data_IF_489107185623
#
_entry.id   IF_489107185623
#
_cell.length_a   1.000
_cell.length_b   1.000
_cell.length_c   1.000
_cell.angle_alpha   90.00
_cell.angle_beta   90.00
_cell.angle_gamma   90.00
#
_symmetry.space_group_name_H-M   'P 1'
#
loop_
_entity.id
_entity.type
_entity.pdbx_description
1 polymer ?
#
# COMPACT_ATOMS: atom_id res chain seq x y z
N UNK A 1 -1.81 10.77 -25.78
CA UNK A 1 -2.28 9.17 -26.64
C UNK A 1 -1.87 8.91 -25.44
N UNK A 2 -3.31 7.39 -25.22
CA UNK A 2 -3.44 6.97 -24.17
C UNK A 2 -1.75 5.86 -24.04
N UNK A 3 -1.34 5.70 -22.27
CA UNK A 3 0.01 5.14 -22.27
C UNK A 3 -0.09 3.87 -22.77
N UNK A 4 0.84 3.00 -23.22
CA UNK A 4 0.99 1.69 -23.12
C UNK A 4 0.43 0.65 -22.44
N UNK A 5 -0.78 0.04 -22.36
CA UNK A 5 -1.24 -0.62 -20.98
C UNK A 5 -0.10 -1.81 -20.56
N UNK A 6 0.87 -2.19 -21.22
CA UNK A 6 1.90 -2.81 -21.54
C UNK A 6 3.49 -2.34 -20.76
N UNK A 7 3.15 -0.99 -20.54
CA UNK A 7 4.10 -0.54 -19.96
C UNK A 7 5.00 -0.74 -18.72
N UNK A 8 6.08 -1.34 -18.50
CA UNK A 8 6.50 -1.51 -17.13
C UNK A 8 6.21 -0.23 -15.98
N UNK A 9 5.65 -0.53 -14.67
CA UNK A 9 6.35 0.32 -14.19
C UNK A 9 6.25 -0.20 -12.41
N UNK A 10 6.91 0.38 -11.56
CA UNK A 10 7.19 -0.01 -10.18
C UNK A 10 6.02 0.58 -9.56
N UNK A 11 4.81 -0.37 -8.81
CA UNK A 11 4.18 -0.05 -7.78
C UNK A 11 4.75 -0.59 -6.46
N UNK A 12 4.94 1.03 -5.88
CA UNK A 12 5.26 1.42 -4.29
C UNK A 12 4.16 1.21 -3.24
N UNK A 13 3.69 0.50 -2.60
CA UNK A 13 2.86 0.36 -1.74
C UNK A 13 3.78 0.15 0.13
N UNK A 14 2.73 0.68 0.72
CA UNK A 14 3.27 1.14 2.44
C UNK A 14 2.19 0.26 3.15
N UNK A 15 0.98 0.02 2.41
CA UNK A 15 -0.25 -0.85 3.63
C UNK A 15 0.13 -2.56 3.68
N UNK A 16 -1.25 -2.80 3.26
CA UNK A 16 -1.32 -4.25 3.53
C UNK A 16 -0.79 -5.42 2.11
N UNK A 17 -0.31 -4.43 1.16
CA UNK A 17 -0.04 -4.68 -0.21
C UNK A 17 1.61 -5.13 0.25
N UNK A 18 2.39 -4.54 1.21
CA UNK A 18 3.61 -5.66 1.77
C UNK A 18 3.75 -6.63 1.76
N UNK A 19 2.69 -7.15 2.20
CA UNK A 19 2.59 -8.89 2.50
C UNK A 19 2.02 -9.15 1.22
N UNK A 20 2.82 -10.28 0.50
CA UNK A 20 3.35 -10.57 -1.38
C UNK A 20 1.88 -11.16 -1.03
N UNK A 21 1.79 -12.52 -0.49
CA UNK A 21 0.26 -13.46 -0.57
C UNK A 21 -1.19 -12.58 -0.66
N UNK A 22 -0.94 -11.24 0.32
CA UNK A 22 -2.27 -10.41 -0.10
C UNK A 22 -1.94 -9.56 -1.46
N UNK A 23 -0.93 -8.47 -1.67
CA UNK A 23 -0.84 -8.32 -3.16
C UNK A 23 -1.20 -9.03 -4.24
N UNK A 24 -1.14 -10.60 -4.02
CA UNK A 24 -1.43 -11.39 -4.81
C UNK A 24 -2.90 -11.51 -5.34
N UNK A 25 -3.90 -11.37 -4.85
CA UNK A 25 -5.03 -11.68 -4.57
C UNK A 25 -5.62 -10.23 -5.40
N UNK A 26 -4.90 -9.18 -5.48
CA UNK A 26 -5.39 -8.24 -5.90
C UNK A 26 -5.12 -8.28 -7.99
N UNK A 27 -4.01 -9.25 -8.20
CA UNK A 27 -3.99 -9.81 -9.60
C UNK A 27 -4.72 -11.51 -9.95
N UNK A 28 -4.34 -12.02 -8.93
CA UNK A 28 -5.06 -13.75 -9.55
C UNK A 28 -6.71 -13.61 -9.33
N UNK A 29 -7.24 -12.49 -8.08
CA UNK A 29 -8.07 -12.83 -7.69
C UNK A 29 -8.88 -13.70 -6.37
N UNK A 30 -9.78 -13.93 -6.01
CA UNK A 30 -10.09 -15.19 -4.82
C UNK A 30 -9.47 -13.77 -3.58
N UNK A 31 -9.08 -14.29 -2.36
CA UNK A 31 -9.45 -14.52 -0.46
C UNK A 31 -8.13 -14.48 -0.29
N UNK A 32 -7.49 -13.57 0.17
CA UNK A 32 -6.53 -13.08 1.03
C UNK A 32 -6.51 -13.91 2.79
N UNK A 33 -5.69 -14.90 2.90
CA UNK A 33 -5.71 -15.39 4.54
C UNK A 33 -5.84 -14.32 5.18
N UNK A 34 -7.08 -14.63 5.78
CA UNK A 34 -7.48 -13.67 7.01
C UNK A 34 -8.31 -12.78 6.73
N UNK A 35 -8.92 -12.41 5.37
CA UNK A 35 -9.54 -11.70 4.68
C UNK A 35 -11.15 -11.96 4.76
N UNK A 36 -11.70 -11.08 4.77
CA UNK A 36 -13.62 -11.53 4.74
C UNK A 36 -14.36 -11.03 3.37
N UNK A 37 -13.36 -10.81 2.35
CA UNK A 37 -13.80 -10.24 0.90
C UNK A 37 -12.77 -10.68 -0.22
N UNK A 38 -13.56 -11.39 -1.06
CA UNK A 38 -13.09 -11.72 -2.44
C UNK A 38 -11.90 -10.65 -2.80
N UNK A 39 -11.47 -10.77 -3.63
CA UNK A 39 -10.81 -9.54 -4.73
C UNK A 39 -11.30 -10.20 -6.07
N UNK A 40 -11.30 -9.56 -6.96
CA UNK A 40 -12.30 -9.55 -8.49
C UNK A 40 -10.68 -10.30 -9.55
N UNK A 41 -9.86 -9.58 -9.15
CA UNK A 41 -8.30 -9.84 -9.96
C UNK A 41 -8.16 -9.00 -10.82
N UNK A 42 -7.01 -8.81 -11.23
CA UNK A 42 -6.55 -7.73 -12.39
C UNK A 42 -6.87 -8.70 -13.84
N UNK A 43 -6.94 -7.70 -14.84
CA UNK A 43 -6.92 -8.33 -16.11
C UNK A 43 -6.47 -9.28 -17.05
N UNK A 44 -4.91 -8.97 -16.19
CA UNK A 44 -3.70 -9.53 -16.41
C UNK A 44 -3.24 -10.05 -15.01
N UNK A 45 -3.48 -11.08 -14.66
CA UNK A 45 -3.51 -12.17 -13.70
C UNK A 45 -1.61 -12.68 -13.80
N UNK A 46 -0.77 -12.64 -14.61
CA UNK A 46 0.52 -12.94 -14.54
C UNK A 46 1.14 -12.16 -12.84
N UNK A 47 2.03 -12.56 -12.38
CA UNK A 47 2.65 -12.59 -11.01
C UNK A 47 3.53 -11.44 -11.01
N UNK A 48 4.03 -10.01 -10.91
CA UNK A 48 5.22 -9.27 -10.34
C UNK A 48 6.45 -9.51 -11.42
N UNK A 49 7.13 -9.10 -11.93
CA UNK A 49 8.19 -9.55 -12.95
C UNK A 49 9.35 -9.68 -11.84
N UNK A 50 8.99 -8.14 -10.91
CA UNK A 50 10.61 -8.45 -9.62
C UNK A 50 10.01 -7.89 -8.49
N UNK A 51 10.62 -8.14 -7.23
CA UNK A 51 9.87 -7.22 -6.43
C UNK A 51 11.50 -6.42 -5.49
N UNK A 52 11.17 -5.79 -4.41
CA UNK A 52 11.92 -4.96 -3.46
C UNK A 52 11.52 -4.35 -2.42
N UNK A 53 12.13 -3.91 -1.58
CA UNK A 53 12.02 -3.02 -0.52
C UNK A 53 12.16 -1.57 -0.61
N UNK A 54 11.18 -0.83 -0.48
CA UNK A 54 11.29 0.88 -0.82
C UNK A 54 11.40 1.56 0.65
N UNK A 55 11.85 2.77 0.83
CA UNK A 55 11.86 3.58 1.51
C UNK A 55 10.93 4.98 1.11
N UNK A 56 9.75 5.45 1.58
CA UNK A 56 9.41 6.27 1.43
C UNK A 56 9.97 7.88 1.81
N UNK A 57 10.05 9.44 0.82
CA UNK A 57 10.17 10.51 1.43
C UNK A 57 9.12 10.82 2.53
N UNK A 58 8.27 10.00 2.68
CA UNK A 58 6.90 10.92 3.54
C UNK A 58 7.02 9.29 4.76
N UNK A 59 5.95 9.71 5.85
CA UNK A 59 5.39 8.85 6.40
C UNK A 59 4.28 8.15 6.34
N UNK A 60 3.90 7.36 6.70
CA UNK A 60 2.23 7.51 7.06
C UNK A 60 1.74 7.60 7.95
N UNK A 61 0.19 7.45 7.69
CA UNK A 61 -0.94 7.97 9.21
C UNK A 61 -1.79 7.23 8.54
N UNK A 62 -2.43 6.67 10.06
CA UNK A 62 -3.64 5.75 9.99
C UNK A 62 -4.85 6.74 10.58
N UNK A 63 -5.77 6.78 9.57
CA UNK A 63 -6.92 7.84 9.95
C UNK A 63 -8.35 7.18 8.99
N UNK A 64 -9.30 7.39 9.51
CA UNK A 64 -10.68 7.39 8.96
C UNK A 64 -11.04 5.74 9.67
N UNK A 65 -12.05 5.15 8.92
CA UNK A 65 -12.54 3.92 9.10
C UNK A 65 -12.32 2.47 8.05
N UNK A 66 -11.77 1.54 7.64
CA UNK A 66 -12.38 0.40 6.99
C UNK A 66 -13.17 -0.58 7.18
N UNK A 67 -14.30 -0.67 6.73
CA UNK A 67 -14.75 -1.87 6.85
C UNK A 67 -14.36 -3.15 6.68
N UNK A 68 -13.49 -3.18 5.85
CA UNK A 68 -12.82 -4.21 5.38
C UNK A 68 -11.83 -4.78 6.58
N UNK A 69 -11.58 -4.09 7.19
CA UNK A 69 -10.26 -4.06 8.21
C UNK A 69 -10.67 -3.84 9.48
N UNK A 70 -11.88 -3.51 9.96
CA UNK A 70 -12.05 -3.32 11.25
C UNK A 70 -11.47 -2.03 11.74
N UNK A 71 -10.82 -1.22 10.99
CA UNK A 71 -9.86 -0.14 11.60
C UNK A 71 -9.86 0.91 10.53
N UNK A 72 -8.75 1.85 11.43
CA UNK A 72 -8.19 3.04 10.52
C UNK A 72 -7.15 2.37 9.26
N UNK A 73 -7.61 2.37 7.61
CA UNK A 73 -6.44 2.44 7.01
C UNK A 73 -5.10 2.86 6.38
N UNK A 74 -4.32 2.37 6.33
CA UNK A 74 -2.98 3.18 5.96
C UNK A 74 -2.83 4.61 4.87
N UNK A 75 -2.22 5.38 4.95
CA UNK A 75 -2.18 6.37 4.10
C UNK A 75 -0.80 7.00 3.95
N UNK A 76 -0.72 7.14 2.46
CA UNK A 76 1.03 8.50 2.91
C UNK A 76 0.72 9.35 3.01
N UNK A 77 1.51 10.37 4.10
CA UNK A 77 1.29 11.92 3.98
C UNK A 77 2.02 12.53 2.74
N UNK A 78 1.37 14.22 2.63
CA UNK A 78 1.85 14.58 1.90
C UNK A 78 3.55 15.23 2.24
N UNK A 79 3.21 15.46 3.58
CA UNK A 79 4.38 16.48 4.21
C UNK A 79 5.84 15.11 4.47
N UNK A 80 6.76 15.47 3.61
CA UNK A 80 7.86 14.78 3.45
C UNK A 80 8.78 14.77 5.13
N UNK A 81 8.97 13.52 5.37
CA UNK A 81 9.55 12.76 6.83
C UNK A 81 10.97 12.70 6.34
N UNK A 82 12.48 12.86 7.45
CA UNK A 82 13.69 12.73 7.66
C UNK A 82 13.93 11.19 7.20
N UNK A 83 12.98 10.26 7.76
CA UNK A 83 13.08 8.62 8.05
C UNK A 83 12.19 8.12 6.88
N UNK A 84 11.04 8.82 7.15
CA UNK A 84 10.37 7.99 5.78
C UNK A 84 9.68 6.97 6.13
N UNK A 85 8.56 6.23 5.81
CA UNK A 85 8.01 4.92 5.80
C UNK A 85 8.75 3.94 4.98
N UNK A 86 8.79 2.72 5.39
CA UNK A 86 8.93 1.60 4.82
C UNK A 86 7.72 0.80 4.04
N UNK A 87 8.27 0.23 3.34
CA UNK A 87 7.24 0.01 1.74
C UNK A 87 7.79 -1.59 1.33
N UNK A 88 6.59 -1.62 0.10
CA UNK A 88 7.69 -2.49 -1.18
C UNK A 88 7.10 -2.48 -2.42
N UNK A 89 8.07 -2.51 -3.17
CA UNK A 89 7.51 -2.23 -4.71
C UNK A 89 7.51 -3.62 -5.59
N UNK A 90 6.42 -3.55 -6.45
CA UNK A 90 6.55 -4.93 -7.48
C UNK A 90 6.87 -4.28 -8.66
N UNK A 91 7.17 -4.70 -9.56
CA UNK A 91 7.32 -4.34 -11.02
C UNK A 91 6.40 -5.48 -11.75
N UNK A 92 5.23 -4.43 -12.66
CA UNK A 92 4.07 -4.59 -13.37
C UNK A 92 3.74 -4.24 -14.12
N UNK A 93 3.22 -4.49 -15.02
CA UNK A 93 2.18 -3.68 -16.17
C UNK A 93 1.17 -2.27 -15.86
N UNK A 94 1.73 -1.43 -16.41
CA UNK A 94 0.49 0.00 -16.43
C UNK A 94 -0.82 -0.90 -16.03
N UNK A 95 -1.37 -1.71 -16.82
CA UNK A 95 -2.44 -1.97 -16.69
C UNK A 95 -2.65 -2.83 -15.75
N UNK A 96 -1.92 -3.75 -14.77
CA UNK A 96 -2.19 -4.47 -13.69
C UNK A 96 -1.87 -3.25 -12.48
N UNK A 97 -1.20 -2.09 -12.47
CA UNK A 97 -1.24 -1.21 -11.67
C UNK A 97 -2.65 0.10 -11.76
N UNK A 98 -3.57 0.10 -12.75
CA UNK A 98 -4.49 0.39 -13.16
C UNK A 98 -5.79 -0.23 -12.42
N UNK A 99 -5.75 -1.84 -12.35
CA UNK A 99 -6.82 -2.67 -11.98
C UNK A 99 -7.05 -2.77 -10.66
N UNK A 100 -5.38 -2.59 -9.98
CA UNK A 100 -5.58 -2.30 -8.57
C UNK A 100 -5.15 -1.69 -7.97
N UNK A 101 -5.29 -0.30 -8.20
CA UNK A 101 -5.84 0.86 -8.20
C UNK A 101 -7.25 1.16 -8.17
N UNK A 102 -7.70 0.43 -9.27
CA UNK A 102 -9.71 0.51 -9.08
C UNK A 102 -9.93 -0.24 -7.73
N UNK A 103 -9.45 -1.44 -7.76
CA UNK A 103 -9.97 -2.19 -6.67
C UNK A 103 -9.85 -1.59 -5.38
N UNK A 104 -8.88 -0.88 -5.21
CA UNK A 104 -8.21 0.29 -3.87
C UNK A 104 -9.51 0.87 -3.60
N UNK A 105 -10.16 1.13 -4.82
CA UNK A 105 -11.38 2.55 -4.85
C UNK A 105 -12.82 1.95 -4.91
N UNK A 106 -12.73 0.56 -4.58
CA UNK A 106 -14.24 0.00 -4.92
C UNK A 106 -14.52 0.14 -6.64
N UNK A 107 -13.68 -0.01 -7.69
CA UNK A 107 -14.11 0.18 -8.91
C UNK A 107 -13.89 -1.08 -9.57
N UNK A 108 -14.46 -1.56 -10.67
CA UNK A 108 -14.17 -3.29 -11.34
C UNK A 108 -12.69 -2.74 -11.92
N UNK A 109 -11.45 -3.51 -12.07
CA UNK A 109 -10.55 -3.61 -12.83
C UNK A 109 -11.53 -3.23 -14.52
N UNK A 110 -10.15 -2.83 -15.33
CA UNK A 110 -10.81 -1.86 -16.30
C UNK A 110 -12.08 -1.24 -16.20
N UNK A 111 -12.15 -0.48 -14.93
CA UNK A 111 -13.39 0.50 -15.00
C UNK A 111 -12.47 1.72 -14.82
N UNK A 112 -11.06 1.60 -14.35
CA UNK A 112 -10.24 2.84 -14.45
C UNK A 112 -9.26 3.10 -15.34
N UNK A 113 -8.95 4.22 -16.02
CA UNK A 113 -8.09 4.59 -17.22
C UNK A 113 -7.25 5.89 -16.51
N UNK A 114 -6.16 5.59 -16.99
CA UNK A 114 -5.00 6.81 -16.36
C UNK A 114 -5.51 8.01 -17.47
N UNK A 115 -5.18 9.05 -17.24
CA UNK A 115 -4.71 10.42 -18.24
C UNK A 115 -3.38 9.84 -18.95
N UNK A 116 -3.51 10.64 -19.91
CA UNK A 116 -2.39 10.33 -21.24
C UNK A 116 -0.98 10.86 -20.73
N UNK A 117 -0.99 12.09 -20.09
CA UNK A 117 0.19 12.04 -19.44
C UNK A 117 1.08 11.92 -17.56
N UNK A 118 0.23 10.24 -17.43
CA UNK A 118 0.10 9.59 -16.38
C UNK A 118 1.88 9.82 -16.24
N UNK A 119 2.55 8.90 -17.01
CA UNK A 119 4.00 8.57 -17.12
C UNK A 119 4.86 9.75 -17.19
N UNK A 120 4.28 11.13 -17.11
CA UNK A 120 4.57 12.46 -17.43
C UNK A 120 5.10 13.17 -15.66
N UNK A 121 4.46 12.37 -14.94
CA UNK A 121 4.64 12.83 -13.66
C UNK A 121 6.07 12.78 -13.24
N UNK A 122 6.65 13.89 -13.09
CA UNK A 122 7.99 14.33 -11.94
C UNK A 122 7.54 13.54 -10.82
N UNK A 123 8.67 12.97 -10.17
CA UNK A 123 9.03 12.54 -8.39
C UNK A 123 8.71 13.44 -7.34
N UNK A 124 7.48 13.28 -7.10
CA UNK A 124 6.71 14.17 -5.97
C UNK A 124 5.49 14.54 -6.26
N UNK A 125 5.70 14.85 -7.52
CA UNK A 125 4.47 15.00 -8.36
C UNK A 125 2.66 13.97 -7.76
N UNK A 126 1.96 14.13 -7.39
CA UNK A 126 0.53 14.09 -7.66
C UNK A 126 -0.41 14.29 -8.31
N UNK A 127 -1.00 13.77 -9.21
CA UNK A 127 -2.56 13.90 -9.91
C UNK A 127 -3.43 12.89 -9.42
N UNK A 128 -4.73 13.40 -8.67
CA UNK A 128 -6.13 12.70 -8.73
C UNK A 128 -6.67 12.15 -10.07
N UNK A 129 -7.07 11.25 -9.84
CA UNK A 129 -6.98 10.18 -11.09
C UNK A 129 -8.67 9.76 -10.57
N UNK A 130 -9.20 9.29 -9.79
CA UNK A 130 -10.71 9.49 -9.19
C UNK A 130 -10.62 9.63 -8.11
N UNK A 131 -12.14 10.05 -7.87
CA UNK A 131 -13.03 10.44 -6.60
C UNK A 131 -13.00 9.25 -5.79
N UNK A 132 -12.29 9.31 -4.80
CA UNK A 132 -12.01 7.60 -3.98
C UNK A 132 -10.61 7.98 -2.79
N UNK A 133 -10.65 6.43 -2.03
CA UNK A 133 -9.97 7.28 -0.56
C UNK A 133 -8.24 6.95 -0.86
N UNK A 134 -7.82 6.39 -1.97
CA UNK A 134 -6.83 6.42 -2.33
C UNK A 134 -6.81 6.67 -4.20
N UNK A 135 -7.55 7.87 -4.00
CA UNK A 135 -7.82 8.76 -5.32
C UNK A 135 -6.75 9.38 -5.95
N UNK A 136 -5.53 9.56 -5.59
CA UNK A 136 -3.99 10.11 -6.04
C UNK A 136 -3.14 9.47 -6.11
N UNK A 137 -2.61 9.54 -7.47
CA UNK A 137 -1.65 8.81 -7.65
C UNK A 137 -0.13 9.94 -7.95
N UNK A 138 0.74 9.14 -6.93
CA UNK A 138 2.20 9.86 -6.69
C UNK A 138 3.08 9.58 -7.42
N UNK A 139 4.22 10.41 -8.43
CA UNK A 139 5.31 9.74 -8.99
C UNK A 139 6.36 9.80 -7.41
N UNK A 140 7.12 8.71 -7.71
CA UNK A 140 8.40 8.68 -6.60
C UNK A 140 9.44 8.87 -7.99
N UNK A 141 11.15 8.27 -7.44
CA UNK A 141 12.21 8.28 -8.17
C UNK A 141 11.79 7.29 -8.89
N UNK A 142 12.50 7.32 -10.61
CA UNK A 142 12.32 6.12 -11.33
C UNK A 142 13.08 4.92 -10.63
N UNK A 143 13.00 3.78 -10.76
CA UNK A 143 13.83 2.61 -10.60
C UNK A 143 14.47 2.15 -11.59
N UNK A 144 15.24 1.74 -11.85
CA UNK A 144 16.02 1.05 -13.10
C UNK A 144 14.99 0.83 -14.48
N UNK A 145 15.16 2.49 -14.69
CA UNK A 145 14.58 3.10 -15.68
C UNK A 145 13.39 2.98 -16.10
N UNK A 146 12.66 2.08 -15.08
CA UNK A 146 10.94 2.39 -14.87
C UNK A 146 10.45 2.89 -14.13
N UNK A 147 9.04 3.95 -14.75
CA UNK A 147 8.32 5.18 -13.31
C UNK A 147 7.93 4.17 -12.50
N UNK A 148 8.72 4.75 -11.14
CA UNK A 148 7.70 4.35 -9.89
C UNK A 148 6.41 5.06 -9.69
N UNK A 149 5.43 4.93 -8.63
CA UNK A 149 3.88 5.18 -8.35
C UNK A 149 3.95 4.23 -6.90
N UNK A 150 3.14 5.32 -6.57
CA UNK A 150 2.29 4.51 -5.31
C UNK A 150 1.11 5.72 -5.34
N UNK A 151 -0.23 5.24 -4.66
CA UNK A 151 -1.55 5.98 -4.95
C UNK A 151 -1.93 6.09 -2.92
N UNK A 152 -2.28 7.50 -2.94
CA UNK A 152 -2.65 7.67 -1.50
C UNK A 152 -4.18 8.65 -1.67
N UNK A 153 -4.56 9.13 -0.45
CA UNK A 153 -5.90 10.48 -0.58
C UNK A 153 -5.18 11.39 -1.29
N UNK A 154 -6.39 11.92 -2.22
CA UNK A 154 -6.21 12.96 -2.88
C UNK A 154 -6.27 14.45 -2.00
N UNK A 155 -6.45 14.65 -0.82
CA UNK A 155 -6.48 15.47 0.70
C UNK A 155 -5.49 15.27 1.10
N UNK A 156 -4.35 16.11 2.11
CA UNK A 156 -3.92 15.42 2.97
C UNK A 156 -4.55 14.84 3.93
N UNK A 157 -3.71 13.79 4.10
CA UNK A 157 -4.38 12.52 5.19
C UNK A 157 -4.35 12.83 6.41
N UNK A 158 -3.17 13.40 6.71
CA UNK A 158 -2.27 14.08 8.20
C UNK A 158 -3.28 15.04 8.75
N UNK A 159 -4.10 15.37 8.41
CA UNK A 159 -5.09 16.46 8.62
C UNK A 159 -6.26 15.74 9.44
N UNK A 160 -6.50 14.78 9.07
CA UNK A 160 -7.47 13.94 9.86
C UNK A 160 -6.88 13.18 11.04
N UNK A 161 -8.45 13.36 11.83
CA UNK A 161 -7.58 13.28 13.42
C UNK A 161 -6.95 11.09 13.14
N UNK A 162 -6.03 10.71 13.81
CA UNK A 162 -5.48 10.16 13.77
C UNK A 162 -6.13 8.71 14.77
N UNK A 163 -6.68 7.52 13.71
CA UNK A 163 -7.35 6.19 14.07
C UNK A 163 -6.85 5.32 14.29
N UNK A 164 -6.77 4.16 15.16
CA UNK A 164 -5.82 3.03 15.57
C UNK A 164 -6.43 2.02 14.10
N UNK A 165 -5.02 1.46 13.55
CA UNK A 165 -5.35 0.18 12.80
C UNK A 165 -5.96 -1.24 13.36
N UNK A 166 -6.95 -1.91 12.85
CA UNK A 166 -6.87 -2.95 13.76
C UNK A 166 -5.63 -3.97 13.90
N UNK A 167 -5.34 -5.30 14.72
CA UNK A 167 -4.79 -5.71 14.51
C UNK A 167 -4.46 -6.29 13.35
N UNK A 168 -5.20 -7.38 12.55
CA UNK A 168 -5.40 -8.01 11.10
C UNK A 168 -4.22 -7.32 10.48
N UNK A 169 -5.12 -5.81 10.12
CA UNK A 169 -4.43 -5.11 9.54
C UNK A 169 -2.96 -4.58 9.41
N UNK A 170 -2.73 -4.27 10.60
CA UNK A 170 -1.60 -3.89 11.21
C UNK A 170 0.04 -5.31 11.15
N UNK A 171 -0.24 -6.37 11.55
CA UNK A 171 0.06 -7.62 11.46
C UNK A 171 0.63 -7.79 9.83
N UNK A 172 -0.56 -7.74 9.12
CA UNK A 172 -0.18 -7.84 7.92
C UNK A 172 0.94 -7.10 7.05
N UNK A 173 0.90 -5.59 7.39
CA UNK A 173 1.57 -4.87 7.53
C UNK A 173 3.18 -4.89 8.02
N UNK A 174 3.36 -5.30 9.16
CA UNK A 174 4.54 -5.65 9.71
C UNK A 174 4.83 -7.13 9.01
N UNK A 175 4.47 -8.14 9.08
CA UNK A 175 5.19 -9.30 8.08
C UNK A 175 5.23 -9.27 6.90
N UNK A 176 4.78 -8.18 6.18
CA UNK A 176 4.81 -7.94 5.25
C UNK A 176 6.41 -7.25 4.78
N UNK A 177 6.24 -5.78 5.55
CA UNK A 177 7.97 -5.57 5.93
C UNK A 177 9.15 -6.30 5.87
N UNK A 178 8.91 -7.17 7.35
CA UNK A 178 9.75 -8.55 7.75
C UNK A 178 10.39 -9.35 6.37
N UNK A 179 9.54 -9.81 5.08
CA UNK A 179 10.01 -10.09 4.38
C UNK A 179 10.35 -9.70 3.06
N UNK A 180 10.20 -8.59 3.21
CA UNK A 180 11.10 -7.83 2.58
C UNK A 180 12.35 -6.93 2.47
N UNK A 181 12.37 -6.30 3.83
CA UNK A 181 13.30 -5.89 4.09
C UNK A 181 14.21 -6.76 4.96
N UNK A 182 15.65 -6.20 4.50
CA UNK A 182 16.99 -7.14 5.80
C UNK A 182 17.09 -6.49 7.08
N UNK A 183 16.12 -6.43 7.83
CA UNK A 183 15.64 -5.27 9.24
C UNK A 183 15.67 -6.32 10.02
N UNK A 184 15.91 -5.82 11.46
CA UNK A 184 15.57 -6.43 12.52
C UNK A 184 14.16 -6.33 13.02
N UNK A 185 13.35 -6.95 13.90
CA UNK A 185 11.92 -6.74 14.16
C UNK A 185 12.05 -5.38 15.09
N UNK A 186 12.68 -5.18 15.44
CA UNK A 186 13.20 -3.81 16.80
C UNK A 186 12.61 -2.79 16.08
N UNK A 187 13.60 -2.35 14.50
CA UNK A 187 13.79 -1.55 13.84
C UNK A 187 12.64 -1.12 13.04
N UNK A 188 11.81 -2.74 12.36
CA UNK A 188 10.87 -2.62 11.77
C UNK A 188 9.47 -1.83 12.27
N UNK A 189 9.57 -2.41 14.13
CA UNK A 189 8.50 -2.10 14.90
C UNK A 189 8.75 -0.64 15.30
N UNK A 190 9.77 -0.34 15.39
CA UNK A 190 10.18 1.42 15.87
C UNK A 190 9.81 1.89 14.53
N UNK A 191 9.75 1.90 13.21
CA UNK A 191 9.51 2.37 12.38
C UNK A 191 8.51 2.52 12.04
N UNK A 192 7.10 1.05 11.95
CA UNK A 192 6.10 1.40 12.25
C UNK A 192 4.82 2.44 13.60
N UNK A 193 6.30 2.22 14.77
CA UNK A 193 5.27 2.73 16.01
C UNK A 193 5.15 4.06 15.70
N UNK A 194 6.04 4.73 14.79
CA UNK A 194 6.10 6.04 14.70
C UNK A 194 4.78 6.71 13.80
N UNK A 195 4.15 6.37 13.62
CA UNK A 195 2.91 6.40 12.38
C UNK A 195 1.69 6.80 13.61
N UNK A 196 1.49 7.93 12.59
CA UNK A 196 0.06 8.71 13.71
C UNK A 196 -0.93 7.68 13.52
N UNK A 197 -1.89 7.38 14.99
CA UNK A 197 -2.72 6.10 14.81
C UNK A 197 -1.89 4.68 15.33
N UNK A 198 -0.75 4.68 14.97
CA UNK A 198 -0.39 3.15 15.68
C UNK A 198 -0.20 3.48 17.49
N UNK A 199 0.52 4.74 18.08
CA UNK A 199 0.95 5.38 19.16
C UNK A 199 -0.62 6.31 19.43
N UNK A 200 -0.74 5.90 20.65
CA UNK A 200 -0.55 5.37 21.98
C UNK A 200 -1.03 3.93 21.88
N UNK A 201 -1.93 3.69 21.05
CA UNK A 201 -2.99 2.39 20.94
C UNK A 201 -1.81 0.49 20.75
N UNK A 202 -1.02 0.94 20.20
CA UNK A 202 -0.26 0.21 19.65
C UNK A 202 0.95 0.35 20.73
N UNK A 203 1.47 -0.76 21.62
CA UNK A 203 3.26 -0.08 22.41
C UNK A 203 3.85 -1.61 21.35
N UNK A 204 5.02 -1.34 21.54
CA UNK A 204 5.89 -2.07 20.84
C UNK A 204 6.26 -3.44 21.60
N UNK A 205 5.72 -3.95 22.58
CA UNK A 205 5.51 -5.68 22.84
C UNK A 205 4.19 -5.90 22.31
N UNK A 206 3.39 -5.22 22.21
CA UNK A 206 1.96 -5.93 21.60
C UNK A 206 2.32 -6.29 19.92
N UNK A 207 2.98 -4.93 19.13
CA UNK A 207 3.51 -4.93 17.64
C UNK A 207 4.52 -6.58 17.44
N UNK A 208 5.11 -6.42 18.52
CA UNK A 208 6.50 -7.81 18.46
C UNK A 208 5.38 -9.14 18.38
N UNK A 209 3.97 -9.26 19.58
CA UNK A 209 3.49 -10.47 19.56
C UNK A 209 2.68 -10.44 17.75
N UNK A 210 2.43 -9.38 17.38
CA UNK A 210 1.61 -10.04 16.19
C UNK A 210 2.85 -10.24 14.91
N UNK A 211 4.36 -9.65 15.68
CA UNK A 211 5.13 -10.45 14.48
C UNK A 211 5.21 -11.75 14.64
N UNK A 212 4.86 -12.22 15.93
CA UNK A 212 5.66 -13.82 16.42
C UNK A 212 4.11 -15.14 16.16
N UNK A 213 3.17 -14.13 15.93
CA UNK A 213 1.57 -15.21 15.66
C UNK A 213 1.53 -14.94 14.14
N UNK A 214 1.48 -16.01 13.57
CA UNK A 214 1.07 -16.32 12.40
C UNK A 214 -0.47 -15.73 11.95
N UNK A 215 0.01 -14.77 10.90
CA UNK A 215 -1.45 -14.30 10.28
C UNK A 215 -2.84 -14.69 10.31
N UNK A 216 -3.05 -16.39 9.83
CA UNK A 216 -4.28 -16.87 10.71
C UNK A 216 -4.80 -17.35 11.47
N UNK A 217 -3.87 -16.62 12.24
CA UNK A 217 -4.40 -16.87 13.88
C UNK A 217 -4.59 -15.41 14.31
N UNK A 218 -4.31 -14.48 14.06
CA UNK A 218 -5.07 -13.05 14.48
C UNK A 218 -6.28 -12.91 13.55
N UNK A 219 -7.29 -12.92 14.98
CA UNK A 219 -8.97 -12.44 14.33
C UNK A 219 -9.27 -10.82 14.72
N UNK A 220 -10.10 -10.96 13.96
CA UNK A 220 -10.85 -9.50 13.95
C UNK A 220 -11.45 -9.66 15.36
N UNK A 221 -11.15 -8.56 16.31
CA UNK A 221 -11.94 -8.95 17.98
C UNK A 221 -12.92 -7.48 17.26
#
# INVERSE_FOLDING_TARGET
>A
MAPDPATLVWYACYGSNCARDRFLVYLTGGRAKGADHDHEGARNDAPPIADGPVVFGTNICFVGHSARWNGAPAFLEHRAAPTGALGRRYLITLEQFADVHAQENRIRPGGLEFPDDILDLAPGQQQTVVDGAYGAVVALDPVDGHPTFTFTAPTPPEQRPPAPPSAPYLATILHGLREIHDLDDNLIVERVAHAPGVRPNWSSTAMHQLLDTPLSEISST
#
